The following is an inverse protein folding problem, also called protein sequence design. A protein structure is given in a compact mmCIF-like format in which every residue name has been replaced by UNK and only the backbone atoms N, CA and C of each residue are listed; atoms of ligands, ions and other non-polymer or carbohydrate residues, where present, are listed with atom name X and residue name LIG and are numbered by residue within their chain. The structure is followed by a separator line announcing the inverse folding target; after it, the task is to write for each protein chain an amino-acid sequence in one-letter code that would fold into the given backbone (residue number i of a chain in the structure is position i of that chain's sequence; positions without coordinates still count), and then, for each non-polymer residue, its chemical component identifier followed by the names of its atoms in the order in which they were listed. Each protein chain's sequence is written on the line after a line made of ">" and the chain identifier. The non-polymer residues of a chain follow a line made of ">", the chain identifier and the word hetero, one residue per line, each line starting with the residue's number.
data_IF_918421561147
#
_entry.id   IF_918421561147
#
_cell.length_a   1.000
_cell.length_b   1.000
_cell.length_c   1.000
_cell.angle_alpha   90.00
_cell.angle_beta   90.00
_cell.angle_gamma   90.00
#
_symmetry.space_group_name_H-M   'P 1'
#
loop_
_entity.id
_entity.type
_entity.pdbx_description
1 polymer ?
#
# COMPACT_ATOMS: atom_id res chain seq x y z
N UNK A 1 -12.59 -16.78 9.76
CA UNK A 1 -11.95 -15.97 8.03
C UNK A 1 -12.37 -14.51 8.35
N UNK A 2 -11.14 -14.11 7.93
CA UNK A 2 -10.95 -12.41 7.89
C UNK A 2 -10.89 -11.82 6.21
N UNK A 3 -11.78 -10.92 6.55
CA UNK A 3 -12.26 -9.80 5.34
C UNK A 3 -11.21 -9.34 5.19
N UNK A 4 -10.78 -8.92 3.76
CA UNK A 4 -9.91 -8.06 3.16
C UNK A 4 -10.25 -6.52 4.05
N UNK A 5 -9.05 -6.11 4.78
CA UNK A 5 -9.24 -4.99 5.64
C UNK A 5 -8.85 -3.79 4.51
N UNK A 6 -8.55 -4.06 3.54
CA UNK A 6 -8.11 -2.64 2.77
C UNK A 6 -8.42 -3.24 0.66
N UNK A 7 -8.57 -2.77 0.11
CA UNK A 7 -8.62 -2.88 -1.34
C UNK A 7 -7.97 -2.44 -2.08
N UNK A 8 -8.05 -2.68 -3.73
CA UNK A 8 -7.09 -2.05 -4.53
C UNK A 8 -7.90 -1.86 -5.66
N UNK A 9 -7.27 -1.75 -6.85
CA UNK A 9 -6.94 -1.38 -8.12
C UNK A 9 -6.11 -0.97 -8.99
N UNK A 10 -6.11 -1.70 -10.40
CA UNK A 10 -5.09 -2.07 -10.93
C UNK A 10 -5.56 -1.13 -12.52
N UNK A 11 -4.78 -0.40 -13.09
CA UNK A 11 -5.07 0.58 -13.66
C UNK A 11 -3.66 0.85 -14.85
N UNK A 12 -3.63 0.02 -15.58
CA UNK A 12 -2.44 -0.42 -16.55
C UNK A 12 -1.50 -0.83 -15.44
N UNK A 13 -0.12 -0.05 -15.62
CA UNK A 13 0.99 -0.34 -14.84
C UNK A 13 0.68 0.43 -13.37
N UNK A 14 -0.87 1.17 -13.11
CA UNK A 14 -0.68 1.42 -11.78
C UNK A 14 -1.85 0.54 -10.96
N UNK A 15 -0.87 0.80 -9.76
CA UNK A 15 -1.71 -0.08 -8.53
C UNK A 15 -1.91 1.05 -7.62
N UNK A 16 -3.54 1.15 -7.37
CA UNK A 16 -4.22 2.24 -6.15
C UNK A 16 -4.36 1.60 -5.38
N UNK A 17 -3.98 1.70 -3.72
CA UNK A 17 -4.31 0.62 -2.87
C UNK A 17 -5.12 1.61 -1.98
N UNK A 18 -6.10 1.24 -1.66
CA UNK A 18 -7.48 2.17 -0.46
C UNK A 18 -6.76 1.22 1.08
N UNK A 19 -6.30 2.07 1.47
CA UNK A 19 -5.74 1.74 2.89
C UNK A 19 -7.35 1.48 3.96
N UNK A 20 -6.76 0.86 5.12
CA UNK A 20 -8.07 0.61 5.74
C UNK A 20 -8.09 1.93 7.16
N UNK A 21 -9.74 2.29 7.93
CA UNK A 21 -9.25 2.68 8.63
C UNK A 21 -8.19 2.68 9.99
N UNK A 22 -7.95 1.76 9.91
CA UNK A 22 -7.18 1.48 11.07
C UNK A 22 -5.68 0.64 10.54
N UNK A 23 -4.51 1.47 10.56
CA UNK A 23 -3.40 0.91 9.90
C UNK A 23 -2.35 0.37 11.21
N UNK A 24 -3.11 -0.48 11.70
CA UNK A 24 -2.11 -1.56 12.66
C UNK A 24 -1.21 -2.31 12.08
N UNK A 25 -0.41 -2.58 13.61
CA UNK A 25 0.80 -4.05 13.34
C UNK A 25 0.07 -4.93 12.18
N UNK A 26 -0.92 -5.77 12.46
CA UNK A 26 -1.54 -6.65 12.09
C UNK A 26 -1.97 -6.65 10.74
N UNK A 27 -2.69 -5.25 10.14
CA UNK A 27 -3.16 -5.10 9.03
C UNK A 27 -2.02 -4.45 8.19
N UNK A 28 -1.14 -4.01 8.96
CA UNK A 28 0.38 -3.52 8.19
C UNK A 28 1.05 -5.13 7.35
N UNK A 29 0.85 -5.76 8.05
CA UNK A 29 1.41 -7.08 7.88
C UNK A 29 0.49 -8.04 6.53
N UNK A 30 -0.94 -7.83 6.53
CA UNK A 30 -1.46 -8.29 5.73
C UNK A 30 -1.41 -7.28 4.16
N UNK A 31 -1.04 -5.99 4.55
CA UNK A 31 -1.00 -5.35 3.55
C UNK A 31 0.21 -5.54 2.47
N UNK A 32 1.15 -5.74 3.43
CA UNK A 32 2.63 -6.40 2.64
C UNK A 32 2.59 -7.63 2.13
N UNK A 33 2.03 -8.04 2.51
CA UNK A 33 2.16 -9.40 1.85
C UNK A 33 1.52 -9.36 0.35
N UNK A 34 -0.43 -8.90 0.63
CA UNK A 34 -0.79 -8.93 -0.74
C UNK A 34 -0.24 -8.07 -1.64
N UNK A 35 0.36 -6.62 -0.78
CA UNK A 35 0.98 -6.00 -2.21
C UNK A 35 2.06 -6.21 -2.29
N UNK A 36 3.08 -7.19 -2.08
CA UNK A 36 4.12 -8.01 -2.68
C UNK A 36 3.71 -9.16 -3.83
N UNK A 37 2.44 -9.76 -3.54
CA UNK A 37 1.95 -10.82 -4.37
C UNK A 37 1.36 -9.80 -5.50
N UNK A 38 0.83 -9.05 -5.77
CA UNK A 38 0.30 -7.64 -6.54
C UNK A 38 1.49 -7.55 -7.47
N UNK A 39 2.39 -6.61 -7.58
CA UNK A 39 3.43 -6.65 -7.63
C UNK A 39 4.56 -7.59 -8.17
N UNK A 40 4.58 -8.64 -7.77
CA UNK A 40 4.97 -9.75 -8.13
C UNK A 40 4.62 -10.70 -9.24
N UNK A 41 2.91 -10.73 -9.50
CA UNK A 41 2.27 -11.14 -10.45
C UNK A 41 2.05 -10.01 -11.78
N UNK A 42 2.14 -8.58 -12.00
CA UNK A 42 2.02 -7.27 -12.85
C UNK A 42 3.27 -6.65 -12.98
N UNK A 43 3.17 -5.93 -13.78
CA UNK A 43 3.92 -5.34 -14.22
C UNK A 43 3.31 -3.62 -13.67
N UNK A 44 4.30 -3.44 -12.34
CA UNK A 44 3.44 -2.41 -11.65
C UNK A 44 4.87 -1.33 -11.60
N UNK A 45 4.51 0.17 -12.74
CA UNK A 45 5.62 1.03 -11.94
C UNK A 45 5.27 1.84 -11.18
N UNK A 46 3.76 2.16 -10.98
CA UNK A 46 3.18 3.47 -9.88
C UNK A 46 2.34 2.76 -8.84
N UNK A 47 2.85 3.17 -7.87
CA UNK A 47 1.59 2.42 -6.49
C UNK A 47 1.23 4.12 -5.94
N UNK A 48 0.07 3.89 -6.01
CA UNK A 48 -0.64 5.05 -5.57
C UNK A 48 -1.43 4.62 -3.48
N UNK A 49 -0.74 4.94 -2.57
CA UNK A 49 -1.45 4.72 -1.37
C UNK A 49 -2.35 5.75 -1.30
N UNK A 50 -3.90 5.12 -0.90
CA UNK A 50 -4.42 5.91 -0.79
C UNK A 50 -5.13 5.93 0.63
N UNK A 51 -5.04 7.16 1.39
CA UNK A 51 -5.35 7.38 3.43
C UNK A 51 -6.29 8.23 3.02
N UNK A 52 -7.88 8.24 2.33
CA UNK A 52 -8.46 9.32 2.70
C UNK A 52 -9.48 8.85 3.93
N UNK A 53 -9.77 6.93 3.90
CA UNK A 53 -10.45 6.56 4.97
C UNK A 53 -9.74 6.08 6.34
N UNK A 54 -8.29 6.39 5.91
CA UNK A 54 -7.53 5.99 7.65
C UNK A 54 -7.23 7.32 8.37
N UNK A 55 -7.65 6.57 9.60
CA UNK A 55 -8.31 7.55 10.83
C UNK A 55 -6.75 6.96 11.80
N UNK A 56 -6.27 5.78 11.58
CA UNK A 56 -5.38 5.68 12.89
C UNK A 56 -4.17 4.96 12.13
N UNK A 57 -3.17 5.48 11.98
CA UNK A 57 -1.89 4.68 11.66
C UNK A 57 -0.74 4.45 12.63
N UNK A 58 0.00 3.29 13.18
CA UNK A 58 1.14 3.33 13.94
C UNK A 58 2.28 3.20 13.58
N UNK A 59 3.74 3.11 13.99
CA UNK A 59 4.92 3.46 13.60
C UNK A 59 5.32 2.28 12.50
N UNK A 60 4.81 0.89 12.74
CA UNK A 60 4.68 -0.27 11.93
C UNK A 60 4.22 0.55 10.52
N UNK A 61 2.92 0.88 10.51
CA UNK A 61 2.24 1.11 8.67
C UNK A 61 3.62 2.54 7.89
N UNK A 62 4.57 3.39 8.73
CA UNK A 62 4.71 4.10 8.27
C UNK A 62 6.33 3.32 7.57
N UNK A 63 6.36 2.59 8.44
CA UNK A 63 7.69 1.76 8.39
C UNK A 63 7.60 0.25 6.88
N UNK A 64 6.65 -0.22 7.08
CA UNK A 64 5.70 -0.81 5.49
C UNK A 64 5.75 0.13 4.84
N UNK A 65 5.51 1.96 4.32
CA UNK A 65 4.63 2.65 3.61
C UNK A 65 6.43 3.33 3.11
N UNK A 66 7.38 3.62 3.93
CA UNK A 66 8.61 3.74 3.73
C UNK A 66 9.26 2.65 2.78
N UNK A 67 9.36 1.37 3.40
CA UNK A 67 10.28 0.20 2.82
C UNK A 67 9.72 0.45 1.13
N UNK A 68 8.28 0.35 1.19
CA UNK A 68 8.11 0.09 -0.65
C UNK A 68 8.19 1.27 -1.26
N UNK A 69 8.10 2.72 -0.90
CA UNK A 69 8.53 3.99 -1.59
C UNK A 69 10.37 3.51 -2.09
N UNK A 70 10.88 3.00 -0.91
CA UNK A 70 12.18 2.78 -1.45
C UNK A 70 12.80 1.72 -2.19
N UNK A 71 11.95 0.65 -1.90
CA UNK A 71 12.12 -0.37 -3.44
C UNK A 71 11.63 0.01 -5.03
N UNK A 72 10.47 0.78 -4.78
CA UNK A 72 10.07 1.38 -6.29
C UNK A 72 10.87 2.32 -6.38
N UNK A 73 11.54 3.33 -6.02
CA UNK A 73 12.55 4.23 -6.10
C UNK A 73 13.66 3.61 -7.01
N UNK A 74 14.26 2.56 -6.30
CA UNK A 74 15.25 1.62 -6.41
C UNK A 74 15.14 0.88 -7.65
N UNK A 75 13.77 0.89 -8.43
CA UNK A 75 13.73 -0.07 -9.39
C UNK A 75 13.04 1.21 -10.61
N UNK A 76 12.95 2.26 -10.27
CA UNK A 76 12.63 3.21 -11.52
C UNK A 76 11.22 3.45 -11.26
N UNK A 77 10.34 3.05 -10.59
CA UNK A 77 8.97 2.97 -9.93
C UNK A 77 9.10 4.47 -9.50
N UNK A 78 7.26 4.75 -9.12
CA UNK A 78 7.00 5.81 -8.63
C UNK A 78 5.90 5.44 -7.14
N UNK A 79 5.84 5.76 -6.27
CA UNK A 79 5.08 5.77 -4.93
C UNK A 79 4.33 7.08 -4.89
N UNK A 80 3.02 6.91 -4.61
CA UNK A 80 2.62 8.51 -4.88
C UNK A 80 1.45 8.51 -3.66
N UNK A 81 1.60 9.23 -2.26
CA UNK A 81 0.58 9.10 -1.13
C UNK A 81 -0.34 10.01 -1.55
N UNK A 82 -1.56 9.45 -0.92
CA UNK A 82 -2.73 10.59 -1.47
C UNK A 82 -3.92 10.97 0.27
N UNK A 83 -4.78 11.50 0.38
CA UNK A 83 -5.70 12.02 1.14
C UNK A 83 -4.70 11.76 2.63
N UNK A 84 -3.44 12.17 2.94
CA UNK A 84 -3.47 12.46 4.34
C UNK A 84 -3.90 13.84 4.83
N UNK A 85 -4.16 13.42 6.01
CA UNK A 85 -4.74 14.64 6.65
C UNK A 85 -3.70 15.17 7.54
#
# INVERSE_FOLDING_TARGET
>A
MYGQTFSYEAHGQTLVIHLPKQLDHHNCRNLKYETDLLLAENYISKVVFDFSRTEFMDSSGIGILLNRYKQMAGSGGTVTIYGVN
#
